data_IF_416486459875
#
_entry.id   IF_416486459875
#
_cell.length_a   1.000
_cell.length_b   1.000
_cell.length_c   1.000
_cell.angle_alpha   90.00
_cell.angle_beta   90.00
_cell.angle_gamma   90.00
#
_symmetry.space_group_name_H-M   'P 1'
#
loop_
_entity.id
_entity.type
_entity.pdbx_description
1 polymer ?
#
# COMPACT_ATOMS: atom_id res chain seq x y z
N UNK A 1 -2.73 -14.47 8.59
CA UNK A 1 -2.13 -14.80 7.28
C UNK A 1 -0.24 -15.27 7.79
N UNK A 2 0.51 -14.37 7.67
CA UNK A 2 1.52 -15.08 8.25
C UNK A 2 1.27 -16.06 9.02
N UNK A 3 1.34 -16.36 10.13
CA UNK A 3 1.17 -17.56 11.35
C UNK A 3 0.55 -18.38 10.27
N UNK A 4 0.03 -18.50 9.68
CA UNK A 4 -0.96 -19.85 8.59
C UNK A 4 -0.58 -20.53 7.36
N UNK A 5 0.40 -19.15 6.80
CA UNK A 5 0.99 -19.71 5.73
C UNK A 5 1.82 -21.44 5.86
N UNK A 6 2.57 -21.18 7.41
CA UNK A 6 3.58 -22.72 7.79
C UNK A 6 2.70 -23.61 8.24
N UNK A 7 1.06 -23.36 8.64
CA UNK A 7 0.38 -24.82 8.61
C UNK A 7 -0.30 -25.17 7.36
N UNK A 8 -1.35 -24.25 6.57
CA UNK A 8 -1.96 -24.77 5.77
C UNK A 8 -1.16 -24.72 4.34
N UNK A 9 -0.24 -23.96 4.08
CA UNK A 9 0.25 -23.65 2.87
C UNK A 9 -0.07 -22.46 1.83
N UNK A 10 0.48 -21.74 1.38
CA UNK A 10 0.60 -20.61 0.90
C UNK A 10 -0.60 -20.82 -0.18
N UNK A 11 -0.55 -21.67 -1.46
CA UNK A 11 -1.16 -22.07 -2.12
C UNK A 11 -2.65 -21.82 -1.78
N UNK A 12 -3.07 -22.53 -0.87
CA UNK A 12 -4.21 -22.72 -0.31
C UNK A 12 -5.39 -21.41 0.14
N UNK A 13 -4.20 -20.75 0.94
CA UNK A 13 -4.55 -19.61 1.51
C UNK A 13 -4.95 -18.47 0.66
N UNK A 14 -4.33 -18.44 -0.66
CA UNK A 14 -4.45 -17.27 -1.38
C UNK A 14 -5.70 -17.55 -2.37
N UNK A 15 -5.89 -18.68 -2.58
CA UNK A 15 -7.07 -19.34 -3.45
C UNK A 15 -8.31 -19.09 -3.10
N UNK A 16 -8.69 -19.36 -1.37
CA UNK A 16 -9.80 -19.18 -0.73
C UNK A 16 -10.14 -17.67 -0.71
N UNK A 17 -9.14 -16.91 -0.55
CA UNK A 17 -9.02 -15.27 -0.29
C UNK A 17 -9.31 -14.66 -1.83
N UNK A 18 -8.71 -15.30 -2.60
CA UNK A 18 -9.18 -14.82 -3.89
C UNK A 18 -11.28 -14.89 -4.24
N UNK A 19 -11.40 -16.46 -3.94
CA UNK A 19 -13.09 -16.73 -4.41
C UNK A 19 -13.50 -15.40 -3.25
N UNK A 20 -13.16 -15.72 -1.91
CA UNK A 20 -13.94 -14.88 -0.84
C UNK A 20 -14.10 -13.35 -1.50
N UNK A 21 -13.02 -12.94 -1.66
CA UNK A 21 -12.95 -11.43 -2.31
C UNK A 21 -13.90 -11.65 -3.60
N UNK A 22 -13.79 -12.25 -4.58
CA UNK A 22 -14.57 -12.23 -5.77
C UNK A 22 -16.14 -12.46 -5.37
N UNK A 23 -16.09 -13.19 -4.60
CA UNK A 23 -17.70 -13.70 -4.02
C UNK A 23 -18.52 -12.22 -3.31
N UNK A 24 -17.87 -11.93 -2.40
CA UNK A 24 -18.44 -10.54 -1.69
C UNK A 24 -17.83 -9.21 -2.65
N UNK A 25 -17.14 -9.51 -4.05
CA UNK A 25 -16.86 -8.04 -4.75
C UNK A 25 -18.78 -7.88 -5.52
N UNK A 26 -18.62 -9.69 -6.18
CA UNK A 26 -19.92 -9.53 -7.13
C UNK A 26 -21.13 -9.25 -5.66
N UNK A 27 -21.72 -9.60 -4.31
CA UNK A 27 -22.76 -9.35 -3.22
C UNK A 27 -22.77 -7.61 -3.35
N UNK A 28 -21.67 -7.03 -3.45
CA UNK A 28 -21.30 -5.39 -2.96
C UNK A 28 -22.48 -4.82 -4.43
N UNK A 29 -22.60 -5.90 -5.35
CA UNK A 29 -23.13 -5.03 -6.39
C UNK A 29 -24.96 -4.83 -6.11
N UNK A 30 -25.49 -5.72 -5.30
CA UNK A 30 -26.98 -6.15 -4.93
C UNK A 30 -27.06 -5.32 -3.56
N UNK A 31 -26.42 -4.76 -3.02
CA UNK A 31 -26.07 -3.99 -2.04
C UNK A 31 -27.65 -2.56 -1.90
N UNK A 32 -28.76 -2.95 -1.21
CA UNK A 32 -29.62 -2.18 -0.68
C UNK A 32 -29.35 -0.99 0.48
N UNK A 33 -28.75 -1.94 1.51
CA UNK A 33 -28.99 -1.23 3.10
C UNK A 33 -27.24 -1.00 2.96
N UNK A 34 -26.84 0.19 3.87
CA UNK A 34 -25.64 0.48 4.66
C UNK A 34 -24.64 -0.77 5.21
N UNK A 35 -25.34 -0.96 6.29
CA UNK A 35 -24.86 -2.18 6.94
C UNK A 35 -24.39 -3.52 6.03
N UNK A 36 -25.09 -3.73 4.74
CA UNK A 36 -24.59 -4.51 3.95
C UNK A 36 -23.38 -4.66 3.47
N UNK A 37 -22.64 -3.43 3.42
CA UNK A 37 -21.48 -2.95 2.66
C UNK A 37 -20.61 -2.76 3.83
N UNK A 38 -20.78 -2.43 5.00
CA UNK A 38 -19.73 -2.61 6.10
C UNK A 38 -19.51 -4.18 6.39
N UNK A 39 -20.34 -5.21 6.27
CA UNK A 39 -19.98 -6.30 6.76
C UNK A 39 -19.04 -7.38 5.05
N UNK A 40 -19.75 -6.64 3.90
CA UNK A 40 -19.02 -7.29 2.63
C UNK A 40 -17.48 -6.45 3.03
N UNK A 41 -17.35 -5.19 3.08
CA UNK A 41 -15.74 -4.72 2.99
C UNK A 41 -14.90 -5.16 4.21
N UNK A 42 -16.03 -5.86 5.79
CA UNK A 42 -14.96 -6.24 6.45
C UNK A 42 -14.46 -7.62 6.01
N UNK A 43 -15.34 -8.43 5.31
CA UNK A 43 -15.19 -10.16 4.73
C UNK A 43 -14.51 -9.85 3.68
N UNK A 44 -14.20 -9.07 2.77
CA UNK A 44 -13.67 -8.55 1.38
C UNK A 44 -11.80 -8.08 2.62
N UNK A 45 -11.73 -7.34 3.44
CA UNK A 45 -10.60 -6.87 4.24
C UNK A 45 -9.56 -7.78 4.61
N UNK A 46 -10.74 -8.90 5.51
CA UNK A 46 -10.26 -10.37 6.15
C UNK A 46 -9.49 -11.05 4.69
N UNK A 47 -10.38 -11.02 3.49
CA UNK A 47 -9.72 -11.77 2.68
C UNK A 47 -8.74 -11.58 1.74
N UNK A 48 -8.60 -9.76 1.70
CA UNK A 48 -7.22 -9.40 0.64
C UNK A 48 -6.45 -9.81 1.39
N UNK A 49 -6.02 -9.34 3.03
CA UNK A 49 -4.74 -10.10 3.45
C UNK A 49 -4.45 -11.29 2.97
N UNK A 50 -5.11 -12.18 2.78
CA UNK A 50 -4.37 -13.56 2.14
C UNK A 50 -3.78 -13.58 0.56
N UNK A 51 -4.02 -12.10 -0.18
CA UNK A 51 -3.67 -12.16 -1.27
C UNK A 51 -2.60 -11.05 -1.73
N UNK A 52 -2.40 -9.99 -0.13
CA UNK A 52 -1.61 -9.20 0.02
C UNK A 52 0.04 -9.42 -0.76
N UNK A 53 0.37 -8.00 -0.33
CA UNK A 53 2.15 -8.15 -0.57
C UNK A 53 2.85 -9.03 0.27
N UNK A 54 2.35 -9.24 1.67
CA UNK A 54 2.94 -10.28 1.92
C UNK A 54 3.33 -11.70 1.60
N UNK A 55 2.24 -12.80 1.27
CA UNK A 55 2.14 -13.55 0.13
C UNK A 55 2.76 -13.40 -0.69
N UNK A 56 2.38 -12.60 -1.78
CA UNK A 56 3.22 -12.17 -3.01
C UNK A 56 5.18 -12.16 -2.76
N UNK A 57 5.37 -11.36 -1.68
CA UNK A 57 6.98 -11.44 -1.47
C UNK A 57 7.33 -12.45 -1.36
N UNK A 58 6.91 -12.91 0.10
CA UNK A 58 6.95 -14.65 0.39
C UNK A 58 7.26 -15.97 -1.63
N UNK A 59 6.31 -15.72 -1.87
CA UNK A 59 6.57 -16.22 -2.96
C UNK A 59 7.85 -16.03 -4.13
N UNK A 60 7.90 -14.59 -4.01
CA UNK A 60 8.98 -14.14 -4.76
C UNK A 60 10.81 -14.81 -4.26
N UNK A 61 10.63 -14.30 -3.38
CA UNK A 61 11.70 -14.73 -2.27
C UNK A 61 12.11 -16.40 -2.36
N UNK A 62 10.86 -16.86 -1.93
CA UNK A 62 10.97 -18.52 -2.32
C UNK A 62 11.74 -19.02 -3.73
N UNK A 63 11.72 -18.13 -4.51
CA UNK A 63 12.22 -18.80 -6.18
C UNK A 63 13.17 -17.99 -6.23
N UNK A 64 13.38 -16.74 -6.05
CA UNK A 64 14.59 -16.33 -6.26
C UNK A 64 16.08 -16.41 -5.34
N UNK A 65 15.78 -16.80 -4.12
CA UNK A 65 16.60 -16.98 -3.44
C UNK A 65 18.42 -17.16 -3.78
N UNK A 66 19.23 -16.49 -3.14
CA UNK A 66 20.30 -16.62 -4.15
C UNK A 66 20.67 -15.60 -5.23
N UNK A 67 20.19 -14.80 -5.92
CA UNK A 67 20.11 -13.72 -6.73
C UNK A 67 20.11 -12.96 -6.79
N UNK A 68 20.53 -12.01 -5.87
CA UNK A 68 19.99 -10.75 -4.95
C UNK A 68 18.21 -10.69 -5.51
N UNK A 69 17.75 -10.89 -4.29
CA UNK A 69 15.91 -11.05 -4.00
C UNK A 69 15.49 -9.55 -3.86
N UNK A 70 16.91 -8.39 -3.86
CA UNK A 70 15.82 -6.71 -4.08
C UNK A 70 15.16 -6.72 -5.11
N UNK A 71 15.68 -6.94 -6.50
CA UNK A 71 15.49 -6.86 -7.79
C UNK A 71 13.83 -7.52 -8.24
N UNK A 72 13.79 -9.25 -7.71
CA UNK A 72 12.77 -9.72 -8.08
C UNK A 72 11.46 -8.80 -7.17
N UNK A 73 12.12 -8.31 -5.84
CA UNK A 73 10.70 -8.21 -5.06
C UNK A 73 10.35 -6.81 -5.43
N UNK A 74 11.67 -5.43 -5.87
CA UNK A 74 10.79 -4.47 -6.49
C UNK A 74 10.10 -5.16 -7.69
N UNK A 75 10.18 -5.66 -8.16
CA UNK A 75 9.40 -5.61 -9.64
C UNK A 75 7.68 -6.38 -9.28
N UNK A 76 8.19 -7.53 -8.26
CA UNK A 76 6.73 -8.00 -7.48
C UNK A 76 6.01 -6.68 -7.19
N UNK A 77 6.56 -5.93 -6.19
CA UNK A 77 6.33 -5.28 -5.74
C UNK A 77 5.56 -3.97 -6.58
N UNK A 78 6.19 -3.74 -7.73
CA UNK A 78 5.84 -2.68 -9.16
C UNK A 78 3.91 -3.60 -9.66
N UNK A 79 4.00 -4.84 -9.13
CA UNK A 79 2.48 -4.77 -9.82
C UNK A 79 1.27 -4.22 -9.10
N UNK A 80 1.62 -3.97 -7.72
CA UNK A 80 0.06 -2.69 -7.31
C UNK A 80 0.33 -1.88 -8.23
N UNK A 81 1.69 -1.14 -8.44
CA UNK A 81 1.08 -0.48 -9.58
C UNK A 81 1.00 -0.29 -10.77
N UNK A 82 1.10 -1.37 -11.77
CA UNK A 82 0.84 -1.80 -13.06
C UNK A 82 -0.76 -1.87 -13.14
N UNK A 83 -0.95 -2.57 -11.73
CA UNK A 83 -2.47 -3.08 -11.52
C UNK A 83 -3.23 -1.37 -11.29
N UNK A 84 -3.10 -1.02 -10.29
CA UNK A 84 -3.79 0.27 -10.10
C UNK A 84 -4.46 1.27 -11.46
N UNK A 85 -2.44 1.32 -12.16
CA UNK A 85 -2.49 2.07 -13.03
C UNK A 85 -3.73 1.97 -14.41
N UNK A 86 -3.72 0.24 -14.79
CA UNK A 86 -4.06 0.07 -15.92
C UNK A 86 -5.80 -0.41 -15.55
N UNK A 87 -6.01 -1.06 -14.34
CA UNK A 87 -7.32 -1.52 -14.05
C UNK A 87 -8.51 -0.40 -13.15
N UNK A 88 -7.89 0.78 -12.59
CA UNK A 88 -8.55 1.82 -12.00
C UNK A 88 -9.36 2.89 -13.21
N UNK A 89 -8.19 3.31 -14.52
CA UNK A 89 -9.27 3.77 -15.96
C UNK A 89 -10.29 2.91 -16.22
N UNK A 90 -9.53 1.01 -16.44
CA UNK A 90 -10.71 0.72 -17.23
C UNK A 90 -11.91 0.11 -16.89
N UNK A 91 -11.86 0.23 -15.00
CA UNK A 91 -13.01 -0.02 -14.14
C UNK A 91 -14.23 0.91 -14.29
N UNK A 92 -13.40 2.26 -14.09
CA UNK A 92 -14.41 3.42 -14.18
C UNK A 92 -15.11 3.91 -15.29
N UNK A 93 -14.79 3.56 -16.42
CA UNK A 93 -14.70 3.60 -17.68
C UNK A 93 -16.05 2.57 -17.92
N UNK A 94 -16.08 1.00 -17.69
CA UNK A 94 -16.51 -0.11 -17.21
C UNK A 94 -18.14 0.23 -16.31
N UNK A 95 -17.41 1.24 -15.74
CA UNK A 95 -19.11 1.97 -14.61
C UNK A 95 -20.33 2.75 -15.41
N UNK A 96 -19.08 3.35 -15.69
CA UNK A 96 -20.05 4.19 -16.98
C UNK A 96 -20.53 4.07 -18.15
N UNK A 97 -19.97 3.28 -18.61
CA UNK A 97 -20.59 2.50 -19.52
C UNK A 97 -21.78 1.36 -19.76
N UNK A 98 -21.60 0.43 -18.87
CA UNK A 98 -22.62 -0.38 -18.76
C UNK A 98 -22.65 -0.77 -16.92
N UNK A 99 -22.69 0.79 -16.29
CA UNK A 99 -23.16 -0.07 -14.80
C UNK A 99 -22.40 -0.98 -14.05
N UNK A 100 -22.82 -0.47 -12.53
CA UNK A 100 -21.94 -1.08 -11.34
C UNK A 100 -22.14 -2.61 -11.52
N UNK A 101 -23.07 -3.43 -11.93
CA UNK A 101 -23.66 -4.35 -11.68
C UNK A 101 -22.79 -5.54 -12.89
N UNK A 102 -22.85 -4.96 -14.02
CA UNK A 102 -22.00 -5.33 -14.97
C UNK A 102 -20.56 -5.66 -14.55
N UNK A 103 -20.17 -3.90 -13.90
CA UNK A 103 -18.48 -4.29 -13.87
C UNK A 103 -17.75 -5.48 -12.97
N UNK A 104 -18.89 -5.10 -11.49
CA UNK A 104 -18.30 -5.97 -10.28
C UNK A 104 -18.60 -7.16 -11.00
N UNK A 105 -19.00 -8.52 -11.67
CA UNK A 105 -19.34 -9.52 -12.62
C UNK A 105 -17.53 -9.41 -13.27
N UNK A 106 -17.54 -8.65 -13.95
CA UNK A 106 -15.80 -8.88 -14.86
C UNK A 106 -15.03 -8.51 -13.96
N UNK A 107 -15.26 -8.00 -12.97
CA UNK A 107 -13.93 -7.61 -11.79
C UNK A 107 -13.83 -8.51 -11.05
N UNK A 108 -14.82 -9.74 -10.59
CA UNK A 108 -14.71 -10.71 -10.13
C UNK A 108 -14.11 -11.94 -10.76
N UNK A 109 -14.40 -11.98 -11.96
CA UNK A 109 -14.25 -12.95 -12.95
C UNK A 109 -12.72 -12.93 -12.96
N UNK A 110 -12.15 -11.34 -13.67
CA UNK A 110 -10.96 -11.01 -13.76
C UNK A 110 -10.25 -11.62 -12.95
N UNK A 111 -10.24 -11.02 -11.36
CA UNK A 111 -9.39 -11.18 -10.44
C UNK A 111 -9.48 -13.08 -10.71
N UNK A 112 -10.41 -13.85 -10.49
CA UNK A 112 -10.07 -15.51 -10.61
C UNK A 112 -9.40 -15.42 -11.15
N UNK A 113 -9.69 -15.23 -12.51
CA UNK A 113 -8.76 -15.68 -13.91
C UNK A 113 -7.42 -15.16 -13.71
N UNK A 114 -6.94 -14.05 -12.99
CA UNK A 114 -5.32 -13.65 -13.24
C UNK A 114 -4.72 -14.19 -12.17
N UNK A 115 -5.52 -14.38 -11.20
CA UNK A 115 -4.94 -15.10 -9.99
C UNK A 115 -4.68 -16.40 -9.47
N UNK A 116 -5.60 -16.77 -10.01
CA UNK A 116 -5.33 -18.60 -9.56
C UNK A 116 -4.57 -19.50 -10.60
N UNK A 117 -4.24 -19.06 -11.98
CA UNK A 117 -3.89 -19.37 -12.69
C UNK A 117 -1.98 -19.31 -12.46
N UNK A 118 -1.98 -18.20 -12.21
CA UNK A 118 -0.50 -17.90 -11.87
C UNK A 118 0.06 -18.57 -10.59
N UNK A 119 -1.42 -18.80 -9.74
CA UNK A 119 -0.55 -19.89 -8.32
C UNK A 119 -0.68 -20.51 -8.61
N UNK A 120 -1.24 -21.49 -9.40
CA UNK A 120 -1.19 -23.04 -9.40
C UNK A 120 -0.10 -23.35 -10.58
N UNK A 121 0.27 -22.32 -11.25
CA UNK A 121 1.97 -22.63 -12.63
C UNK A 121 3.11 -21.83 -11.36
N UNK A 122 2.90 -21.37 -10.88
CA UNK A 122 4.24 -20.74 -9.80
C UNK A 122 4.77 -22.07 -8.69
N UNK A 123 3.31 -23.06 -8.44
CA UNK A 123 4.12 -24.01 -7.59
C UNK A 123 4.51 -23.91 -6.20
N UNK A 124 4.36 -22.66 -5.12
CA UNK A 124 5.07 -22.90 -4.44
C UNK A 124 5.19 -23.43 -3.26
N UNK A 125 6.52 -23.67 -2.75
CA UNK A 125 6.64 -24.70 -2.21
C UNK A 125 6.93 -24.90 -0.85
N UNK A 126 7.18 -23.36 -0.64
CA UNK A 126 6.86 -23.59 1.00
C UNK A 126 7.13 -24.57 1.95
N UNK A 127 7.76 -24.86 2.99
CA UNK A 127 7.90 -24.83 4.08
C UNK A 127 9.24 -24.37 4.53
N UNK A 128 8.84 -22.87 5.34
CA UNK A 128 8.77 -21.70 6.19
C UNK A 128 11.11 -22.47 6.60
N UNK A 129 11.18 -23.77 6.63
CA UNK A 129 12.18 -24.17 7.45
C UNK A 129 13.73 -23.98 6.85
N UNK A 130 13.50 -23.87 5.39
CA UNK A 130 14.67 -23.52 4.81
C UNK A 130 15.39 -22.52 4.92
N UNK A 131 14.81 -21.08 4.84
CA UNK A 131 14.96 -19.83 5.14
C UNK A 131 16.21 -20.15 6.49
N UNK A 132 16.40 -20.43 7.48
CA UNK A 132 16.93 -20.98 8.82
C UNK A 132 18.47 -21.59 7.60
N UNK A 133 17.96 -22.70 7.28
CA UNK A 133 19.02 -23.59 6.41
C UNK A 133 19.92 -22.99 5.60
N UNK A 134 19.39 -22.17 4.63
CA UNK A 134 19.78 -21.63 3.25
C UNK A 134 21.01 -20.46 3.75
N UNK A 135 20.72 -19.69 4.90
CA UNK A 135 22.27 -19.32 5.34
C UNK A 135 22.87 -19.75 6.01
N UNK A 136 22.95 -20.98 6.49
CA UNK A 136 24.12 -21.90 7.00
C UNK A 136 24.69 -22.85 6.55
N UNK A 137 25.51 -22.89 5.42
CA UNK A 137 26.35 -23.62 5.19
C UNK A 137 27.46 -22.77 4.37
N UNK A 138 28.67 -22.87 5.31
CA UNK A 138 29.54 -23.26 4.69
C UNK A 138 29.97 -24.17 5.34
N UNK A 139 29.68 -25.69 5.03
CA UNK A 139 30.51 -27.09 5.32
C UNK A 139 29.87 -27.67 6.69
N UNK A 140 29.93 -28.83 6.61
CA UNK A 140 29.28 -29.84 7.29
C UNK A 140 29.27 -30.21 8.38
N UNK A 141 28.28 -30.58 9.00
CA UNK A 141 28.30 -31.49 10.66
C UNK A 141 28.31 -30.62 11.88
N UNK A 142 26.84 -30.44 12.47
CA UNK A 142 26.67 -31.20 13.83
C UNK A 142 25.46 -30.78 13.99
N UNK A 143 24.57 -31.70 14.77
CA UNK A 143 23.24 -31.71 15.52
C UNK A 143 22.87 -30.71 16.37
N UNK A 144 22.14 -29.63 15.86
CA UNK A 144 21.49 -28.96 17.48
C UNK A 144 19.92 -29.68 17.31
N UNK A 145 18.92 -29.81 17.90
CA UNK A 145 17.61 -30.03 18.04
C UNK A 145 16.65 -28.62 17.91
N UNK A 146 15.37 -28.45 17.85
CA UNK A 146 14.74 -27.65 17.32
C UNK A 146 14.66 -26.69 18.37
N UNK A 147 14.92 -25.63 18.04
CA UNK A 147 15.09 -24.42 19.55
C UNK A 147 13.31 -23.78 19.24
N UNK A 148 12.09 -24.30 19.79
CA UNK A 148 11.31 -23.34 20.03
C UNK A 148 11.45 -21.98 19.29
N UNK A 149 10.10 -21.56 18.39
CA UNK A 149 10.21 -20.36 18.52
C UNK A 149 9.64 -19.79 19.17
N UNK A 150 10.94 -18.88 20.25
CA UNK A 150 11.45 -17.63 20.92
C UNK A 150 10.89 -16.71 19.89
N UNK A 151 10.24 -16.15 19.56
CA UNK A 151 9.76 -14.94 18.81
C UNK A 151 10.95 -13.66 19.02
N UNK A 152 11.48 -13.59 18.61
CA UNK A 152 13.20 -12.81 18.50
C UNK A 152 12.71 -11.47 19.21
N UNK A 153 12.74 -11.59 20.27
CA UNK A 153 12.48 -10.62 21.80
C UNK A 153 13.06 -9.22 21.49
N UNK A 154 14.14 -9.36 20.39
CA UNK A 154 14.74 -7.64 20.37
C UNK A 154 13.66 -6.56 20.08
N UNK A 155 13.36 -5.71 20.55
CA UNK A 155 13.54 -4.14 20.48
C UNK A 155 12.87 -3.80 19.68
N UNK A 156 11.64 -3.77 18.68
CA UNK A 156 11.52 -2.99 17.43
C UNK A 156 12.50 -1.11 17.47
N UNK A 157 13.34 -1.62 16.96
CA UNK A 157 14.74 -0.45 16.55
C UNK A 157 13.65 1.07 16.11
N UNK A 158 14.60 2.26 16.84
CA UNK A 158 14.12 2.98 16.37
C UNK A 158 13.79 3.41 15.39
N UNK A 159 14.38 3.10 14.40
CA UNK A 159 14.08 3.12 12.70
C UNK A 159 13.04 2.37 11.95
N UNK A 160 12.45 1.27 12.62
CA UNK A 160 11.36 0.73 12.45
C UNK A 160 10.02 1.19 13.09
N UNK A 161 10.10 1.98 14.05
CA UNK A 161 9.54 2.95 14.70
C UNK A 161 9.12 4.50 13.60
N UNK A 162 10.07 4.91 13.11
CA UNK A 162 10.20 5.99 12.76
C UNK A 162 9.97 5.64 11.10
N UNK A 163 9.95 4.55 10.67
CA UNK A 163 9.18 4.46 9.16
C UNK A 163 8.04 4.05 9.33
N UNK A 164 7.54 3.73 10.07
CA UNK A 164 5.95 2.99 10.45
C UNK A 164 5.46 4.80 10.87
N UNK A 165 5.82 5.36 11.55
CA UNK A 165 5.43 6.64 12.05
C UNK A 165 5.33 7.43 10.61
N UNK A 166 6.43 7.60 9.70
CA UNK A 166 7.00 8.49 8.30
C UNK A 166 6.14 7.90 7.38
N UNK A 167 5.64 7.17 7.09
CA UNK A 167 4.69 6.78 6.01
C UNK A 167 3.50 6.23 6.50
N UNK A 168 3.06 6.46 7.82
CA UNK A 168 1.98 6.45 8.03
C UNK A 168 0.84 7.15 7.93
N UNK A 169 2.04 8.62 8.59
CA UNK A 169 1.53 10.05 8.76
C UNK A 169 1.34 10.30 6.70
N UNK A 170 2.09 9.91 5.99
CA UNK A 170 1.96 10.40 4.68
C UNK A 170 0.57 9.82 4.02
N UNK A 171 0.60 8.20 4.31
CA UNK A 171 -0.75 7.29 3.86
C UNK A 171 -2.36 7.90 4.18
N UNK A 172 -2.40 8.67 5.97
CA UNK A 172 -3.07 9.33 6.42
C UNK A 172 -3.45 10.07 5.79
N UNK A 173 -2.71 11.49 5.19
CA UNK A 173 -2.66 12.46 4.62
C UNK A 173 -3.26 12.21 2.78
N UNK A 174 -2.55 10.90 2.50
CA UNK A 174 -2.99 10.68 1.03
C UNK A 174 -4.78 10.28 1.04
N UNK A 175 -4.64 9.47 2.23
CA UNK A 175 -6.22 9.29 1.66
C UNK A 175 -7.17 10.04 2.66
N UNK A 176 -6.90 11.12 3.55
CA UNK A 176 -7.50 11.93 3.69
C UNK A 176 -8.15 12.89 3.17
N UNK A 177 -6.67 13.30 2.36
CA UNK A 177 -7.21 13.96 0.47
C UNK A 177 -8.18 13.15 -0.72
N UNK A 178 -7.57 12.07 -0.65
CA UNK A 178 -8.44 11.67 -1.92
C UNK A 178 -10.29 11.37 -1.32
N UNK A 179 -10.73 11.60 0.02
CA UNK A 179 -11.69 11.21 0.10
C UNK A 179 -12.49 12.36 0.37
N UNK A 180 -11.62 13.51 0.79
CA UNK A 180 -12.29 14.98 0.89
C UNK A 180 -12.34 15.68 -0.34
N UNK A 181 -11.71 15.65 -0.89
CA UNK A 181 -11.22 16.56 -1.87
C UNK A 181 -12.43 16.43 -3.28
N UNK A 182 -13.22 15.99 -2.98
CA UNK A 182 -14.48 16.25 -3.83
C UNK A 182 -15.90 17.11 -3.07
N UNK A 183 -15.90 16.60 -2.05
CA UNK A 183 -16.76 17.67 -0.86
C UNK A 183 -15.78 19.03 -0.74
N UNK A 184 -14.63 18.76 -0.68
CA UNK A 184 -14.29 20.57 -0.30
C UNK A 184 -14.48 21.05 -1.50
N UNK A 185 -14.46 20.84 -2.82
CA UNK A 185 -14.50 21.45 -3.90
C UNK A 185 -16.13 21.70 -4.55
N UNK A 186 -17.03 21.06 -3.32
CA UNK A 186 -18.57 20.91 -3.69
C UNK A 186 -19.11 22.15 -2.63
N UNK A 187 -18.36 22.37 -1.29
CA UNK A 187 -18.57 23.54 -0.54
C UNK A 187 -18.12 24.66 -0.99
N UNK A 188 -16.98 24.87 -1.49
CA UNK A 188 -16.11 25.78 -2.28
C UNK A 188 -17.04 26.16 -3.68
N UNK A 189 -17.72 25.52 -3.82
CA UNK A 189 -19.25 25.55 -5.21
C UNK A 189 -18.01 26.10 -6.67
N UNK A 190 -17.12 24.99 -6.84
CA UNK A 190 -15.82 24.71 -7.46
C UNK A 190 -16.23 24.26 -8.42
N UNK A 191 -16.61 24.22 -9.89
CA UNK A 191 -17.26 23.67 -10.69
C UNK A 191 -15.90 22.12 -11.31
N UNK A 192 -16.46 21.62 -11.68
CA UNK A 192 -16.05 19.94 -12.59
C UNK A 192 -14.56 19.79 -11.58
N UNK A 193 -14.73 19.38 -10.04
CA UNK A 193 -14.21 19.34 -9.22
C UNK A 193 -13.48 17.31 -9.18
N UNK A 194 -14.78 17.11 -10.07
CA UNK A 194 -14.41 15.69 -10.37
C UNK A 194 -12.80 15.53 -11.37
N UNK A 195 -12.52 16.62 -12.01
CA UNK A 195 -11.80 16.31 -13.13
C UNK A 195 -10.28 16.49 -12.11
N UNK A 196 -10.15 16.85 -10.87
CA UNK A 196 -9.11 16.47 -10.11
C UNK A 196 -9.06 15.48 -9.07
N UNK A 197 -10.42 15.10 -8.98
CA UNK A 197 -10.25 13.82 -7.99
C UNK A 197 -9.85 12.89 -9.35
N UNK A 198 -10.01 12.81 -9.97
CA UNK A 198 -9.70 11.83 -11.39
C UNK A 198 -7.98 12.26 -11.66
N UNK A 199 -7.40 13.52 -11.56
CA UNK A 199 -5.90 13.77 -11.93
C UNK A 199 -5.25 13.03 -10.69
N UNK A 200 -5.44 12.84 -9.33
CA UNK A 200 -4.93 11.90 -8.35
C UNK A 200 -4.67 10.94 -9.03
N UNK A 201 -5.88 9.71 -9.46
CA UNK A 201 -5.39 8.22 -9.99
C UNK A 201 -4.97 8.20 -10.81
N UNK A 202 -4.67 9.56 -11.81
CA UNK A 202 -3.91 9.35 -13.38
C UNK A 202 -2.42 9.59 -13.04
N UNK A 203 -1.93 10.22 -12.28
CA UNK A 203 -0.89 11.14 -11.85
C UNK A 203 -0.36 10.16 -10.38
N UNK A 204 -1.15 9.17 -10.29
CA UNK A 204 -0.56 8.09 -9.35
C UNK A 204 0.30 6.85 -10.09
N UNK A 205 -0.50 7.11 -11.45
CA UNK A 205 0.65 6.27 -12.73
C UNK A 205 1.59 6.92 -12.80
N UNK A 206 1.31 7.89 -13.81
CA UNK A 206 3.26 8.58 -13.83
C UNK A 206 4.05 9.03 -12.60
N UNK A 207 3.64 9.32 -11.74
CA UNK A 207 4.65 9.14 -10.49
C UNK A 207 5.13 7.89 -10.46
N UNK A 208 4.24 6.87 -10.23
CA UNK A 208 5.03 5.61 -9.73
C UNK A 208 6.18 5.09 -11.09
N UNK A 209 5.56 5.33 -12.27
CA UNK A 209 6.62 4.89 -12.90
C UNK A 209 8.05 5.82 -13.45
N UNK A 210 7.68 7.52 -12.84
CA UNK A 210 8.78 8.19 -12.74
C UNK A 210 9.90 7.41 -11.43
N UNK A 211 9.01 7.26 -10.51
CA UNK A 211 9.50 6.61 -9.34
C UNK A 211 10.16 5.19 -9.45
N UNK A 212 9.80 4.64 -9.94
CA UNK A 212 10.93 2.98 -10.41
C UNK A 212 12.01 3.77 -11.38
N UNK A 213 11.98 4.69 -12.26
CA UNK A 213 13.13 5.13 -12.85
C UNK A 213 14.35 5.69 -12.19
N UNK A 214 13.38 6.53 -11.19
CA UNK A 214 14.79 7.62 -10.75
C UNK A 214 15.28 6.53 -9.24
N UNK A 215 14.33 5.27 -8.70
CA UNK A 215 15.42 4.24 -7.60
C UNK A 215 16.38 3.77 -7.74
N UNK A 216 16.66 3.76 -9.08
CA UNK A 216 18.51 3.06 -9.01
C UNK A 216 19.04 4.42 -8.90
N UNK A 217 18.70 5.77 -9.18
CA UNK A 217 19.69 6.57 -9.18
C UNK A 217 19.92 7.95 -8.02
N UNK A 218 18.76 7.67 -7.37
CA UNK A 218 19.02 8.46 -6.01
C UNK A 218 19.01 7.51 -4.98
N UNK A 219 19.67 7.87 -3.53
CA UNK A 219 18.98 7.14 -2.33
C UNK A 219 17.36 6.88 -2.09
N UNK A 220 17.32 6.20 -1.48
CA UNK A 220 15.89 5.91 -0.47
C UNK A 220 15.53 6.76 0.07
N UNK A 221 16.21 7.41 0.68
CA UNK A 221 15.59 8.94 1.64
C UNK A 221 15.80 9.72 0.93
N UNK A 222 16.65 10.35 -0.27
CA UNK A 222 16.14 11.31 -0.90
C UNK A 222 14.91 11.37 -1.98
N UNK A 223 14.53 10.41 -2.20
CA UNK A 223 13.27 10.12 -2.39
C UNK A 223 12.05 10.20 -1.68
N UNK A 224 12.67 9.10 -0.41
CA UNK A 224 11.33 9.62 0.61
C UNK A 224 10.91 11.24 1.07
N UNK A 225 11.98 11.82 0.80
CA UNK A 225 11.95 13.44 1.92
C UNK A 225 11.56 14.23 -0.02
N UNK A 226 11.78 13.45 -0.85
CA UNK A 226 10.99 14.57 -2.06
C UNK A 226 9.72 14.03 -1.81
N UNK A 227 9.35 12.78 -1.60
CA UNK A 227 7.71 12.53 -1.56
C UNK A 227 7.15 13.42 -0.60
N UNK A 228 7.72 13.58 1.22
CA UNK A 228 7.67 14.34 1.87
C UNK A 228 6.61 15.74 1.36
N UNK A 229 7.83 16.20 0.81
CA UNK A 229 7.71 18.19 0.72
C UNK A 229 7.02 18.32 -0.41
N UNK A 230 6.58 17.11 -1.63
CA UNK A 230 5.84 17.53 -2.56
C UNK A 230 4.16 17.12 -1.83
N UNK A 231 4.36 15.90 -1.25
CA UNK A 231 2.58 16.21 -0.72
C UNK A 231 2.60 17.30 0.65
N UNK A 232 3.25 17.77 1.24
CA UNK A 232 2.83 19.25 2.25
C UNK A 232 2.47 20.10 1.42
N UNK A 233 3.38 20.75 0.30
CA UNK A 233 2.89 21.53 -0.75
C UNK A 233 1.51 21.24 -1.73
N UNK A 234 1.38 20.03 -1.52
CA UNK A 234 0.28 19.43 -1.93
C UNK A 234 -1.31 19.68 -1.56
N UNK A 235 -1.19 19.27 -0.39
CA UNK A 235 -1.63 19.39 0.94
C UNK A 235 -1.94 21.20 1.04
N UNK A 236 -1.61 21.90 0.98
CA UNK A 236 -0.98 23.26 1.44
C UNK A 236 -1.95 23.96 -0.09
N UNK A 237 -1.32 23.49 -0.94
CA UNK A 237 -2.60 23.88 -2.14
C UNK A 237 -3.92 23.56 -2.03
N UNK A 238 -4.20 22.13 -1.55
CA UNK A 238 -5.83 21.82 -1.30
C UNK A 238 -6.34 22.88 -0.20
N UNK A 239 -5.82 22.90 0.74
CA UNK A 239 -6.22 23.79 2.12
C UNK A 239 -6.30 24.83 2.03
N UNK A 240 -5.67 25.42 0.84
CA UNK A 240 -6.04 27.39 0.47
C UNK A 240 -6.53 27.75 -1.01
N UNK A 241 -6.67 25.95 -1.96
CA UNK A 241 -7.36 26.33 -2.79
C UNK A 241 -8.87 26.76 -3.10
N UNK A 242 -8.85 27.87 -3.67
CA UNK A 242 -10.18 28.19 -4.02
C UNK A 242 -11.07 28.34 -5.60
N UNK A 243 -9.96 27.82 -6.35
CA UNK A 243 -10.36 27.67 -8.12
C UNK A 243 -9.90 25.95 -8.68
N UNK A 244 -10.42 25.78 -9.60
CA UNK A 244 -10.36 24.70 -9.62
C UNK A 244 -8.65 24.53 -10.35
N UNK A 245 -7.73 25.35 -10.79
CA UNK A 245 -6.31 25.32 -11.33
C UNK A 245 -5.87 24.81 -10.26
N UNK A 246 -5.85 25.37 -9.16
CA UNK A 246 -5.26 25.24 -8.18
C UNK A 246 -5.35 23.97 -7.08
N UNK A 247 -7.01 23.57 -7.01
CA UNK A 247 -7.21 22.10 -6.73
C UNK A 247 -6.35 21.43 -7.59
N UNK A 248 -6.28 21.29 -9.24
CA UNK A 248 -6.33 20.43 -9.98
C UNK A 248 -4.71 20.45 -9.91
N UNK A 249 -3.59 21.63 -9.70
CA UNK A 249 -2.47 21.07 -8.89
C UNK A 249 -2.39 20.59 -7.83
N UNK A 250 -2.73 20.45 -6.70
CA UNK A 250 -2.73 20.05 -5.50
C UNK A 250 -2.97 18.90 -5.83
N UNK A 251 -3.76 18.49 -6.39
CA UNK A 251 -4.72 16.87 -7.06
C UNK A 251 -3.57 16.12 -7.58
N UNK A 252 -2.53 16.85 -8.60
CA UNK A 252 -1.69 16.33 -9.74
C UNK A 252 -0.39 15.80 -8.42
N UNK A 253 0.07 16.56 -7.85
CA UNK A 253 1.08 16.75 -6.82
C UNK A 253 0.80 15.61 -5.76
N UNK A 254 -0.51 15.59 -5.07
CA UNK A 254 -1.29 14.45 -4.45
C UNK A 254 -0.64 12.99 -4.94
N UNK A 255 -1.66 12.95 -6.23
CA UNK A 255 -0.99 11.71 -7.20
C UNK A 255 0.14 11.37 -7.00
N UNK A 256 0.70 12.18 -7.91
CA UNK A 256 2.91 12.07 -7.81
C UNK A 256 3.27 11.07 -6.71
N UNK A 257 2.66 11.80 -5.57
CA UNK A 257 3.30 10.53 -4.00
C UNK A 257 2.37 10.00 -3.54
N UNK A 258 1.41 9.85 -3.87
CA UNK A 258 0.57 8.52 -3.94
C UNK A 258 1.37 6.88 -4.57
N UNK A 259 1.45 7.22 -5.86
CA UNK A 259 2.55 6.72 -6.74
C UNK A 259 3.69 5.72 -5.89
N UNK A 260 4.23 6.78 -4.76
CA UNK A 260 5.65 5.91 -4.54
C UNK A 260 5.37 5.27 -2.93
N UNK A 261 4.86 6.30 -2.30
CA UNK A 261 4.90 6.29 -0.88
C UNK A 261 4.37 4.48 -0.38
N UNK A 262 3.84 3.78 -1.02
CA UNK A 262 3.27 2.67 -0.66
C UNK A 262 4.59 2.04 -1.00
N UNK A 263 5.20 1.80 -1.91
CA UNK A 263 6.78 0.90 -2.72
C UNK A 263 7.57 1.15 -1.64
N UNK A 264 7.48 2.61 -1.05
CA UNK A 264 8.81 3.06 0.12
C UNK A 264 8.83 1.78 0.77
N UNK A 265 7.88 1.94 1.87
CA UNK A 265 7.33 1.57 3.05
C UNK A 265 8.07 -0.08 2.66
N UNK A 266 8.05 -1.09 2.20
CA UNK A 266 8.95 -2.63 1.89
C UNK A 266 10.22 -2.42 1.93
N UNK A 267 10.49 -1.61 0.93
CA UNK A 267 11.76 -1.30 0.29
C UNK A 267 12.53 -0.60 1.68
N UNK A 268 12.07 0.25 2.14
CA UNK A 268 12.52 0.58 4.00
C UNK A 268 13.22 -0.36 4.57
N UNK A 269 11.79 -1.25 4.84
CA UNK A 269 12.19 -2.56 5.88
C UNK A 269 13.06 -3.78 5.15
N UNK A 270 13.07 -3.80 4.14
CA UNK A 270 14.36 -4.84 3.12
C UNK A 270 15.66 -3.60 3.80
N UNK A 271 15.38 -2.80 3.33
CA UNK A 271 17.15 -1.99 3.33
C UNK A 271 17.81 -1.59 4.80
N UNK A 272 16.86 -1.86 5.53
CA UNK A 272 17.09 -1.77 7.66
C UNK A 272 17.43 -3.07 8.37
N UNK A 273 16.62 -4.42 7.51
CA UNK A 273 16.63 -5.13 8.26
C UNK A 273 17.01 -6.51 7.94
N UNK A 274 17.17 -6.44 5.99
CA UNK A 274 17.65 -7.38 5.58
C UNK A 274 16.23 -8.37 4.72
N UNK A 275 16.62 -9.43 5.07
CA UNK A 275 15.34 -10.18 3.88
C UNK A 275 14.70 -11.16 5.03
N UNK A 276 15.85 -11.66 5.69
CA UNK A 276 15.29 -12.55 6.74
C UNK A 276 14.54 -11.75 7.98
N UNK A 277 14.06 -11.06 8.28
CA UNK A 277 12.81 -10.20 9.16
C UNK A 277 12.18 -9.73 8.44
N UNK A 278 12.38 -9.31 7.13
CA UNK A 278 10.97 -8.68 6.13
C UNK A 278 9.84 -9.11 6.67
N UNK A 279 9.49 -10.54 5.91
CA UNK A 279 8.09 -10.49 5.58
C UNK A 279 7.12 -10.20 7.25
N UNK A 280 7.88 -10.87 8.66
CA UNK A 280 7.35 -10.50 9.51
C UNK A 280 7.27 -8.62 10.19
N UNK A 281 8.34 -8.14 9.89
CA UNK A 281 8.08 -6.62 10.29
C UNK A 281 7.21 -5.68 9.04
N UNK A 282 7.42 -6.46 8.01
CA UNK A 282 6.87 -5.72 6.61
C UNK A 282 5.26 -5.72 7.28
N UNK A 283 4.80 -7.35 7.17
CA UNK A 283 3.48 -8.02 7.83
C UNK A 283 2.76 -6.61 9.29
N UNK A 284 4.16 -6.32 10.06
CA UNK A 284 3.66 -5.29 11.05
C UNK A 284 3.66 -3.87 10.74
N UNK A 285 4.79 -3.45 9.53
CA UNK A 285 4.55 -1.93 8.97
C UNK A 285 2.88 -1.51 8.44
N UNK A 286 2.51 -2.85 7.44
CA UNK A 286 1.12 -2.80 7.03
C UNK A 286 0.02 -2.76 7.79
N UNK A 287 0.14 -3.65 9.13
CA UNK A 287 -0.78 -3.08 10.35
C UNK A 287 -0.85 -1.62 10.37
N UNK A 288 0.05 -1.03 11.05
CA UNK A 288 0.17 0.36 11.09
C UNK A 288 -0.44 1.41 10.56
N UNK A 289 0.12 0.90 9.09
CA UNK A 289 -0.70 1.82 7.92
C UNK A 289 -1.92 1.28 7.65
N UNK A 290 -2.16 0.05 7.84
CA UNK A 290 -3.68 0.05 7.85
C UNK A 290 -4.65 0.67 8.86
N UNK A 291 -4.24 0.82 10.44
CA UNK A 291 -4.67 1.58 11.01
C UNK A 291 -5.02 3.46 10.50
N UNK A 292 -3.91 3.44 9.97
CA UNK A 292 -3.90 5.07 9.90
C UNK A 292 -4.83 5.18 8.79
N UNK A 293 -5.21 4.33 7.52
CA UNK A 293 -5.68 4.20 6.30
C UNK A 293 -7.22 4.47 6.90
N UNK A 294 -7.62 3.51 8.10
CA UNK A 294 -8.84 3.67 8.26
C UNK A 294 -9.08 4.98 9.12
N UNK A 295 -8.77 5.44 9.83
CA UNK A 295 -8.95 6.55 10.65
C UNK A 295 -8.90 7.98 9.55
N UNK A 296 -8.20 8.11 8.67
CA UNK A 296 -7.90 9.00 8.05
C UNK A 296 -8.84 9.94 7.73
N UNK A 297 -10.19 9.66 7.14
CA UNK A 297 -11.53 10.55 7.06
C UNK A 297 -12.08 10.66 7.77
N UNK A 298 -12.20 9.99 8.99
CA UNK A 298 -12.89 10.56 10.48
C UNK A 298 -11.88 11.48 10.80
N UNK A 299 -10.46 11.51 10.74
CA UNK A 299 -9.82 12.68 11.33
C UNK A 299 -9.98 14.08 10.62
N UNK A 300 -10.29 13.86 9.22
CA UNK A 300 -10.98 15.27 8.64
C UNK A 300 -12.32 15.47 8.68
N UNK A 301 -12.91 14.59 8.78
CA UNK A 301 -14.57 14.53 9.09
C UNK A 301 -14.96 15.19 10.70
N UNK A 302 -14.18 14.69 11.39
CA UNK A 302 -13.96 15.09 12.75
C UNK A 302 -13.23 16.43 12.92
N UNK A 303 -12.35 17.06 12.52
CA UNK A 303 -11.75 18.50 12.17
C UNK A 303 -12.36 19.24 11.62
N UNK A 304 -13.26 18.75 10.41
CA UNK A 304 -14.65 20.06 10.17
C UNK A 304 -15.19 20.51 10.55
N UNK A 305 -15.79 19.59 11.42
CA UNK A 305 -16.76 19.92 12.20
C UNK A 305 -16.76 21.11 13.14
N UNK A 306 -15.32 21.29 13.93
CA UNK A 306 -15.04 22.51 14.85
C UNK A 306 -14.75 23.66 13.72
N UNK A 307 -13.98 23.18 12.20
CA UNK A 307 -13.73 24.52 12.19
C UNK A 307 -14.35 25.50 10.78
N UNK A 308 -15.41 24.74 10.73
CA UNK A 308 -16.28 25.83 9.75
C UNK A 308 -15.68 25.04 7.91
N UNK A 309 -14.63 24.92 7.62
CA UNK A 309 -14.49 24.40 6.57
C UNK A 309 -13.30 23.58 6.82
N UNK A 310 -12.45 23.40 5.27
CA UNK A 310 -11.58 22.22 4.99
C UNK A 310 -10.58 22.69 5.37
N UNK A 311 -9.92 24.06 5.21
CA UNK A 311 -8.69 24.23 5.39
C UNK A 311 -8.18 24.28 6.71
N UNK A 312 -8.22 24.17 7.79
CA UNK A 312 -7.69 23.82 9.14
C UNK A 312 -7.88 22.62 8.62
N UNK A 313 -8.29 21.04 8.57
CA UNK A 313 -8.28 19.82 8.17
C UNK A 313 -7.55 19.53 7.55
N UNK A 314 -7.34 20.49 6.73
CA UNK A 314 -6.07 20.11 5.53
C UNK A 314 -4.53 20.24 5.97
N UNK A 315 -4.79 21.69 5.93
CA UNK A 315 -3.20 22.23 7.56
C UNK A 315 -2.59 21.24 8.28
N UNK A 316 -3.62 20.56 9.27
CA UNK A 316 -3.45 19.04 9.64
C UNK A 316 -2.79 18.41 9.39
N UNK A 317 -3.19 17.87 8.58
CA UNK A 317 -2.22 16.65 7.57
C UNK A 317 -1.27 16.97 6.85
N UNK A 318 -1.65 18.42 6.44
CA UNK A 318 -0.26 18.67 5.94
C UNK A 318 1.11 18.69 7.07
N UNK A 319 0.96 19.37 8.28
CA UNK A 319 1.63 19.34 9.12
C UNK A 319 1.99 17.78 9.94
N UNK A 320 1.30 16.67 9.43
CA UNK A 320 1.60 15.29 9.97
C UNK A 320 2.93 14.56 8.59
N UNK A 321 2.24 14.93 7.53
CA UNK A 321 2.81 15.11 6.55
C UNK A 321 4.82 15.63 6.63
N UNK A 322 4.71 17.07 7.43
CA UNK A 322 5.63 17.55 7.37
C UNK A 322 6.66 16.38 8.65
N UNK A 323 5.67 16.18 9.72
CA UNK A 323 6.10 15.56 10.45
C UNK A 323 6.82 14.36 9.87
N UNK A 324 6.32 13.89 9.15
CA UNK A 324 6.60 12.35 8.64
C UNK A 324 8.16 12.43 7.86
N UNK A 325 8.64 14.01 7.23
CA UNK A 325 9.38 13.83 6.70
C UNK A 325 10.67 14.15 8.01
N UNK A 326 10.60 14.91 9.02
CA UNK A 326 11.50 14.53 10.25
C UNK A 326 12.07 13.24 10.41
N UNK A 327 10.87 12.70 10.93
CA UNK A 327 11.15 11.03 10.84
C UNK A 327 11.76 10.21 9.37
N UNK A 328 11.66 10.90 8.29
CA UNK A 328 12.54 10.01 7.31
C UNK A 328 14.19 10.95 7.27
N UNK A 329 14.57 12.11 7.71
CA UNK A 329 15.46 13.08 8.40
C UNK A 329 16.52 11.96 9.35
N UNK A 330 15.43 11.15 10.50
CA UNK A 330 16.06 10.30 11.24
C UNK A 330 16.67 9.46 11.03
N UNK A 331 16.33 8.34 9.38
CA UNK A 331 16.65 7.39 8.97
C UNK A 331 18.24 6.98 8.20
N UNK A 332 19.05 6.22 8.38
CA UNK A 332 20.28 6.20 8.18
C UNK A 332 20.10 6.64 6.70
N UNK A 333 21.40 7.37 5.78
CA UNK A 333 21.48 8.07 4.67
C UNK A 333 21.91 7.28 3.62
N UNK A 334 22.72 5.58 4.16
CA UNK A 334 23.24 4.86 3.17
C UNK A 334 22.22 3.71 3.83
N UNK A 335 21.67 3.31 2.87
CA UNK A 335 20.99 1.50 2.64
C UNK A 335 21.04 1.80 1.01
N UNK A 336 21.87 1.32 0.49
CA UNK A 336 22.28 0.81 -1.09
C UNK A 336 21.79 -0.80 -1.05
N UNK A 337 20.28 -0.96 -1.84
CA UNK A 337 20.41 -1.54 -2.20
C UNK A 337 20.70 -2.49 -3.36
N UNK A 338 21.51 -3.16 -2.67
CA UNK A 338 22.33 -3.99 -3.69
C UNK A 338 21.85 -5.23 -4.11
#
# INVERSE_FOLDING_TARGET
>A
VARWIPRYGIRRIIIVSVLVSAVTLVLQGYVTQAWQLWVLSLIRGLASAGFSLVPGSVMVLDKFVGHAPARPLAVAAAGISVGGAIFTPVITSSIESYGLLATVWVMAIGLVILIIPVIILAKPTAPIDNYQDAALQPNATEHHEPETIEANSKPLGTAFVMVCLAFGLLIISQIAAIAHLLTLGQERNIGNIALAVSAIAAMAVVGRIIGFIVLPHVSLKTISMTMAVMQVVALILIATGNSLPQLLLGAVLIGLTVGNNQVLIPLWILALYGIDRYAHLFARASLYTAIGMSLSPFLIGFTHQFSGGYTLPFFIVAVGSLGAGFCILALPSKLEVT
#
